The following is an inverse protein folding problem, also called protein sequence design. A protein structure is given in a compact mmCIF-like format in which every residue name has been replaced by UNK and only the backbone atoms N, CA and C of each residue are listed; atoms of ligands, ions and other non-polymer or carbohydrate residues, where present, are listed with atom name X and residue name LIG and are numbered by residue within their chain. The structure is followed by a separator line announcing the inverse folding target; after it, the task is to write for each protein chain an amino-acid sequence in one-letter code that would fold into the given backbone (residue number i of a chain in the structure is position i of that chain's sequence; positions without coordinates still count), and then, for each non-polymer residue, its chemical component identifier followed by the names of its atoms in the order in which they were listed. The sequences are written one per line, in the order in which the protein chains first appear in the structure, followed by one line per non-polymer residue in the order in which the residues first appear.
data_IF_356424475009
#
_entry.id   IF_356424475009
#
_cell.length_a   1.000
_cell.length_b   1.000
_cell.length_c   1.000
_cell.angle_alpha   90.00
_cell.angle_beta   90.00
_cell.angle_gamma   90.00
#
_symmetry.space_group_name_H-M   'P 1'
#
loop_
_entity.id
_entity.type
_entity.pdbx_description
1 polymer ?
#
# COMPACT_ATOMS: atom_id res chain seq x y z
N UNK A 1 -5.09 0.41 -18.60
CA UNK A 1 -4.27 0.32 -17.56
C UNK A 1 -2.78 0.42 -18.95
N UNK A 2 -1.91 1.38 -18.36
CA UNK A 2 -0.20 1.78 -18.66
C UNK A 2 0.77 1.16 -17.53
N UNK A 3 1.57 0.68 -18.12
CA UNK A 3 2.87 0.72 -17.45
C UNK A 3 3.74 0.75 -18.33
N UNK A 4 4.44 1.88 -17.34
CA UNK A 4 5.62 3.29 -17.72
C UNK A 4 6.62 3.28 -16.62
N UNK A 5 8.39 3.19 -17.27
CA UNK A 5 9.58 3.07 -16.33
C UNK A 5 9.41 4.66 -16.05
N UNK A 6 9.84 4.88 -15.62
CA UNK A 6 10.34 6.25 -15.23
C UNK A 6 11.16 6.42 -13.78
N UNK A 7 12.73 7.00 -13.84
CA UNK A 7 13.75 6.90 -13.13
C UNK A 7 13.88 5.45 -12.60
N UNK A 8 13.79 4.18 -13.33
CA UNK A 8 14.60 3.14 -12.87
C UNK A 8 13.27 2.34 -12.39
N UNK A 9 12.31 2.90 -12.02
CA UNK A 9 10.92 2.33 -11.28
C UNK A 9 9.87 2.16 -12.65
N UNK A 10 9.33 0.93 -12.15
CA UNK A 10 8.04 0.84 -13.22
C UNK A 10 6.97 1.03 -12.61
N UNK A 11 5.82 2.15 -13.22
CA UNK A 11 4.58 2.75 -12.39
C UNK A 11 3.85 2.37 -13.16
N UNK A 12 2.82 1.76 -12.82
CA UNK A 12 1.54 1.12 -13.33
C UNK A 12 0.36 2.57 -12.67
N UNK A 13 -0.19 2.61 -14.26
CA UNK A 13 -1.40 3.91 -14.23
C UNK A 13 -2.58 3.15 -14.55
N UNK A 14 -3.71 3.55 -13.96
CA UNK A 14 -4.71 2.96 -14.68
C UNK A 14 -5.72 4.02 -15.26
N UNK A 15 -6.35 3.69 -16.30
CA UNK A 15 -6.68 4.22 -17.29
C UNK A 15 -7.93 4.46 -17.55
N UNK A 16 -9.11 4.76 -16.27
CA UNK A 16 -9.70 4.18 -16.18
C UNK A 16 -10.67 2.96 -16.60
N UNK A 17 -10.14 1.79 -15.70
CA UNK A 17 -10.95 0.43 -16.06
C UNK A 17 -11.76 0.31 -15.32
N UNK A 18 -13.41 -0.18 -16.36
CA UNK A 18 -14.34 -0.30 -16.56
C UNK A 18 -14.68 -0.81 -14.90
N UNK A 19 -13.53 -1.90 -14.28
CA UNK A 19 -13.45 -2.49 -13.33
C UNK A 19 -12.81 -2.68 -12.12
N UNK A 20 -12.20 -1.19 -12.30
CA UNK A 20 -10.86 -1.10 -11.34
C UNK A 20 -9.98 -1.91 -11.61
N UNK A 21 -8.92 -1.29 -10.89
CA UNK A 21 -7.22 -1.71 -11.22
C UNK A 21 -7.01 -2.25 -9.61
N UNK A 22 -6.71 -3.23 -8.94
CA UNK A 22 -6.63 -3.97 -8.03
C UNK A 22 -4.70 -4.08 -7.93
N UNK A 23 -3.94 -3.82 -7.25
CA UNK A 23 -2.57 -3.98 -6.93
C UNK A 23 -2.67 -4.58 -5.53
N UNK A 24 -2.26 -6.05 -5.37
CA UNK A 24 -2.26 -6.67 -4.28
C UNK A 24 -3.61 -6.48 -2.88
N UNK A 25 -4.69 -6.27 -3.80
CA UNK A 25 -5.77 -6.47 -3.17
C UNK A 25 -6.51 -4.75 -3.08
N UNK A 26 -5.40 -4.00 -2.98
CA UNK A 26 -6.15 -2.45 -2.96
C UNK A 26 -6.51 -1.58 -4.02
N UNK A 27 -7.47 -1.08 -4.33
CA UNK A 27 -7.64 -0.58 -5.70
C UNK A 27 -6.61 0.84 -5.69
N UNK A 28 -5.94 1.11 -6.71
CA UNK A 28 -5.10 1.83 -7.14
C UNK A 28 -5.17 2.59 -8.73
N UNK A 29 -5.01 3.87 -8.37
CA UNK A 29 -4.41 4.32 -9.72
C UNK A 29 -3.60 4.65 -10.10
N UNK A 30 -2.35 4.90 -9.48
CA UNK A 30 -0.95 4.90 -9.35
C UNK A 30 0.14 4.41 -8.58
N UNK A 31 0.87 3.61 -9.14
CA UNK A 31 1.97 2.65 -7.97
C UNK A 31 2.75 2.73 -8.84
N UNK A 32 3.72 2.56 -8.17
CA UNK A 32 5.44 2.22 -8.29
C UNK A 32 4.88 0.64 -7.74
N UNK A 33 5.19 -0.34 -9.10
CA UNK A 33 5.26 -1.77 -8.67
C UNK A 33 7.06 -1.98 -8.55
N UNK A 34 6.60 -3.27 -7.51
CA UNK A 34 8.01 -4.08 -6.79
C UNK A 34 7.92 -5.59 -7.05
N UNK A 35 8.33 -6.18 -7.01
CA UNK A 35 8.74 -7.34 -7.27
C UNK A 35 8.01 -8.28 -6.46
N UNK A 36 7.15 -9.43 -6.67
CA UNK A 36 6.40 -9.93 -5.71
C UNK A 36 4.99 -8.98 -6.32
N UNK A 37 4.41 -8.05 -6.47
CA UNK A 37 3.38 -7.75 -6.21
C UNK A 37 2.34 -8.07 -7.30
N UNK A 38 0.81 -8.64 -6.97
CA UNK A 38 -0.03 -8.65 -7.29
C UNK A 38 -0.61 -8.10 -8.17
N UNK A 39 -1.09 -7.54 -9.04
CA UNK A 39 -1.82 -7.02 -10.18
C UNK A 39 -3.37 -8.08 -10.51
N UNK A 40 -4.17 -6.88 -10.37
CA UNK A 40 -5.48 -7.80 -10.65
C UNK A 40 -6.66 -6.75 -11.51
N UNK A 41 -6.89 -7.19 -12.53
CA UNK A 41 -7.66 -6.22 -13.39
C UNK A 41 -8.49 -6.76 -14.01
N UNK A 42 -10.19 -6.86 -13.84
CA UNK A 42 -10.92 -7.58 -13.94
C UNK A 42 -11.18 -8.76 -13.53
N UNK A 43 -10.99 -10.03 -14.44
CA UNK A 43 -10.99 -10.98 -13.87
C UNK A 43 -9.50 -12.09 -14.28
N UNK A 44 -8.80 -11.10 -14.83
CA UNK A 44 -7.13 -11.41 -14.73
C UNK A 44 -6.06 -10.95 -13.95
N UNK A 45 -5.30 -12.16 -13.00
CA UNK A 45 -4.88 -11.79 -11.78
C UNK A 45 -2.97 -11.85 -12.79
N UNK A 46 -2.00 -11.04 -12.71
CA UNK A 46 -0.91 -11.20 -13.17
C UNK A 46 0.36 -11.11 -12.04
N UNK A 47 1.29 -11.40 -11.44
CA UNK A 47 2.29 -11.48 -10.99
C UNK A 47 3.58 -11.21 -10.98
N UNK A 48 3.99 -9.89 -10.67
CA UNK A 48 5.21 -8.94 -11.51
C UNK A 48 6.61 -9.43 -10.65
N UNK A 49 7.33 -9.78 -11.80
CA UNK A 49 8.47 -10.43 -11.23
C UNK A 49 8.85 -11.83 -11.61
N UNK A 50 9.90 -12.13 -12.05
CA UNK A 50 10.82 -13.29 -12.31
C UNK A 50 10.80 -14.16 -10.50
N UNK A 51 10.73 -15.69 -10.43
CA UNK A 51 11.17 -15.97 -9.14
C UNK A 51 12.41 -15.44 -8.52
N UNK A 52 13.28 -15.68 -8.79
CA UNK A 52 15.01 -14.90 -8.84
C UNK A 52 14.59 -13.53 -8.36
N UNK A 53 14.20 -12.78 -9.24
CA UNK A 53 13.98 -11.12 -8.76
C UNK A 53 12.85 -11.31 -7.16
N UNK A 54 12.08 -11.96 -7.57
CA UNK A 54 10.88 -12.35 -5.92
C UNK A 54 11.45 -12.89 -4.68
N UNK A 55 12.38 -13.72 -4.56
CA UNK A 55 13.51 -14.29 -3.83
C UNK A 55 14.60 -13.41 -3.66
N UNK A 56 15.12 -12.65 -4.12
CA UNK A 56 16.03 -11.53 -3.41
C UNK A 56 15.72 -10.54 -3.05
N UNK A 57 14.33 -9.81 -3.25
CA UNK A 57 13.37 -9.02 -2.44
C UNK A 57 13.44 -9.40 -1.35
N UNK A 58 12.87 -10.63 -0.76
CA UNK A 58 12.55 -11.43 0.03
C UNK A 58 13.89 -11.45 1.25
N UNK A 59 14.71 -11.61 0.88
CA UNK A 59 16.26 -11.92 1.34
C UNK A 59 16.29 -10.39 1.78
N UNK A 60 16.18 -9.78 1.22
CA UNK A 60 16.49 -8.12 1.05
C UNK A 60 15.83 -7.60 3.00
N UNK A 61 14.62 -7.89 2.65
CA UNK A 61 13.22 -7.50 3.52
C UNK A 61 13.59 -8.13 4.72
N UNK A 62 13.95 -9.56 5.02
CA UNK A 62 14.26 -10.33 6.18
C UNK A 62 15.34 -9.76 6.57
N UNK A 63 16.62 -9.18 5.92
CA UNK A 63 17.77 -8.56 6.13
C UNK A 63 17.42 -7.20 7.51
N UNK A 64 16.89 -6.33 6.80
CA UNK A 64 16.45 -5.11 7.34
C UNK A 64 16.20 -5.08 8.78
N UNK A 65 15.68 -6.27 9.44
CA UNK A 65 15.25 -6.58 10.70
C UNK A 65 13.90 -6.39 11.07
N UNK A 66 12.91 -6.57 10.05
CA UNK A 66 11.81 -6.52 9.94
C UNK A 66 11.04 -7.59 11.30
N UNK A 67 11.07 -7.08 12.43
CA UNK A 67 10.53 -8.29 13.49
C UNK A 67 9.36 -8.83 13.47
N UNK A 68 9.45 -9.76 14.12
CA UNK A 68 8.26 -10.95 14.24
C UNK A 68 7.21 -11.51 13.45
N UNK A 69 6.18 -10.58 12.73
CA UNK A 69 5.31 -10.35 11.71
C UNK A 69 6.07 -11.24 10.54
N UNK A 70 7.18 -10.48 9.86
CA UNK A 70 7.76 -10.48 8.93
C UNK A 70 8.21 -12.09 8.47
N UNK A 71 8.95 -12.95 9.81
CA UNK A 71 9.28 -14.35 9.78
C UNK A 71 8.53 -15.04 9.45
N UNK A 72 6.81 -14.79 10.30
CA UNK A 72 5.58 -15.69 9.77
C UNK A 72 5.32 -15.38 8.12
N UNK A 73 5.40 -14.10 7.98
CA UNK A 73 4.85 -13.76 6.60
C UNK A 73 6.05 -14.36 5.49
N UNK A 74 7.05 -14.32 5.50
CA UNK A 74 8.26 -14.77 4.94
C UNK A 74 8.03 -16.33 4.62
N UNK A 75 8.04 -17.08 6.02
CA UNK A 75 8.13 -18.47 5.66
C UNK A 75 6.61 -19.28 5.40
N UNK A 76 5.20 -18.48 5.18
CA UNK A 76 4.83 -18.82 4.65
C UNK A 76 4.35 -18.47 2.97
N UNK A 77 4.70 -17.24 2.76
CA UNK A 77 5.18 -17.05 1.33
C UNK A 77 6.19 -18.30 0.68
N UNK A 78 6.80 -18.31 1.28
CA UNK A 78 8.49 -19.53 0.82
C UNK A 78 7.84 -21.01 0.68
N UNK A 79 6.59 -21.41 1.83
CA UNK A 79 6.05 -22.52 1.88
C UNK A 79 5.63 -22.90 0.55
N UNK A 80 4.65 -21.94 0.15
CA UNK A 80 3.33 -21.31 -0.71
C UNK A 80 3.89 -22.01 -2.04
N UNK A 81 5.25 -20.59 -2.53
CA UNK A 81 6.27 -20.86 -3.72
C UNK A 81 6.59 -22.38 -4.39
N UNK A 82 7.12 -23.38 -3.10
CA UNK A 82 7.73 -24.11 -3.21
C UNK A 82 6.75 -25.67 -3.11
N UNK A 83 5.83 -25.33 -3.00
CA UNK A 83 4.35 -26.23 -3.23
C UNK A 83 4.56 -26.06 -4.81
N UNK A 84 4.72 -27.48 -5.45
CA UNK A 84 4.35 -28.17 -6.84
C UNK A 84 2.98 -27.39 -7.75
N UNK A 85 2.22 -26.80 -7.35
CA UNK A 85 0.89 -26.46 -7.39
C UNK A 85 0.84 -25.36 -8.06
N UNK A 86 1.41 -24.59 -9.15
CA UNK A 86 1.00 -23.30 -10.12
C UNK A 86 -0.35 -23.15 -10.82
N UNK A 87 -1.37 -24.81 -10.30
CA UNK A 87 -2.26 -24.81 -11.21
C UNK A 87 -3.77 -24.91 -10.00
N UNK A 88 -4.63 -24.18 -9.49
CA UNK A 88 -5.68 -25.05 -8.35
C UNK A 88 -5.04 -23.91 -7.01
N UNK A 89 -5.55 -23.30 -6.64
CA UNK A 89 -6.77 -22.20 -6.29
C UNK A 89 -6.61 -20.63 -6.56
N UNK A 90 -7.51 -20.12 -7.60
CA UNK A 90 -8.73 -19.84 -7.99
C UNK A 90 -9.70 -19.91 -6.99
N UNK A 91 -9.62 -19.58 -5.77
CA UNK A 91 -10.27 -19.24 -4.32
C UNK A 91 -9.19 -18.21 -4.08
N UNK A 92 -8.72 -17.10 -4.81
CA UNK A 92 -8.34 -15.65 -4.47
C UNK A 92 -9.90 -14.28 -4.38
N UNK A 93 -10.51 -14.97 -3.81
CA UNK A 93 -12.14 -14.39 -3.49
C UNK A 93 -12.20 -15.27 -2.32
N UNK A 94 -12.53 -14.21 -1.10
CA UNK A 94 -13.10 -14.27 0.07
C UNK A 94 -11.70 -14.71 1.37
N UNK A 95 -10.69 -14.04 1.35
CA UNK A 95 -10.25 -13.60 2.47
C UNK A 95 -10.04 -12.12 2.26
N UNK A 96 -10.63 -10.69 2.48
CA UNK A 96 -10.21 -9.72 3.05
C UNK A 96 -8.93 -9.90 4.21
N UNK A 97 -8.56 -11.07 4.56
CA UNK A 97 -7.46 -10.71 5.60
C UNK A 97 -5.96 -11.59 5.51
N UNK A 98 -6.44 -12.09 4.02
CA UNK A 98 -5.03 -12.74 2.98
C UNK A 98 -4.43 -11.34 2.41
N UNK A 99 -5.51 -10.39 1.79
CA UNK A 99 -5.04 -9.31 0.85
C UNK A 99 -4.61 -8.20 1.79
N UNK A 100 -4.71 -8.04 3.48
CA UNK A 100 -4.05 -7.35 4.32
C UNK A 100 -3.23 -7.67 4.76
N UNK A 101 -2.92 -9.07 5.00
CA UNK A 101 -1.67 -9.57 5.37
C UNK A 101 -0.49 -10.08 4.45
N UNK A 102 -0.62 -9.21 3.12
CA UNK A 102 0.67 -9.06 2.32
C UNK A 102 0.92 -7.27 2.18
N UNK A 103 0.21 -6.29 2.71
CA UNK A 103 0.62 -5.07 2.71
C UNK A 103 0.80 -4.13 3.47
N UNK A 104 1.91 -4.25 4.46
CA UNK A 104 2.75 -3.07 4.85
C UNK A 104 4.08 -3.66 4.17
N UNK A 105 4.44 -3.23 3.37
CA UNK A 105 5.72 -2.82 2.95
C UNK A 105 6.41 -1.82 3.29
N UNK A 106 7.84 -2.19 4.10
CA UNK A 106 8.41 -1.35 4.66
C UNK A 106 8.36 0.30 3.95
N UNK A 107 8.00 1.29 5.02
CA UNK A 107 7.57 2.67 4.14
C UNK A 107 8.12 2.92 3.23
N UNK A 108 7.76 3.80 2.22
CA UNK A 108 8.47 3.69 0.61
C UNK A 108 9.45 4.98 1.07
N UNK A 109 10.36 4.50 0.04
CA UNK A 109 11.07 5.49 0.25
C UNK A 109 10.98 7.29 -0.65
N UNK A 110 11.13 8.37 0.24
CA UNK A 110 10.86 9.40 -0.22
C UNK A 110 10.86 9.17 -1.73
N UNK A 111 10.67 10.27 -2.62
CA UNK A 111 10.66 10.60 -4.31
C UNK A 111 11.91 11.62 -3.96
N UNK A 112 12.95 10.47 -4.68
CA UNK A 112 14.58 11.81 -5.15
C UNK A 112 14.05 12.78 -6.30
N UNK A 113 14.60 13.60 -6.49
CA UNK A 113 14.77 14.09 -8.03
C UNK A 113 13.50 15.28 -7.64
N UNK A 114 12.89 15.36 -6.70
CA UNK A 114 11.94 16.49 -6.78
C UNK A 114 12.16 17.92 -6.96
N UNK A 115 12.01 19.15 -7.86
CA UNK A 115 12.29 20.12 -7.54
C UNK A 115 11.86 20.73 -6.48
N UNK A 116 12.93 21.93 -5.90
CA UNK A 116 12.23 22.38 -4.70
C UNK A 116 11.43 23.58 -4.77
N UNK A 117 10.13 23.57 -5.33
CA UNK A 117 8.72 24.13 -5.30
C UNK A 117 8.30 22.54 -5.34
N UNK A 118 8.24 21.20 -6.27
CA UNK A 118 7.33 19.82 -5.25
C UNK A 118 7.84 19.18 -4.05
N UNK A 119 9.52 19.32 -3.97
CA UNK A 119 9.16 18.70 -2.35
C UNK A 119 9.03 20.05 -1.45
N UNK A 120 8.62 21.08 -1.47
CA UNK A 120 7.97 21.99 -0.71
C UNK A 120 6.20 21.48 -0.66
N UNK A 121 5.88 21.41 -1.50
CA UNK A 121 4.77 20.75 -1.67
C UNK A 121 3.88 19.74 -1.03
N UNK A 122 4.90 18.92 -1.62
CA UNK A 122 4.93 17.00 -0.64
C UNK A 122 5.12 17.50 0.66
N UNK A 123 6.14 18.25 0.94
CA UNK A 123 6.30 18.40 2.52
C UNK A 123 4.99 19.27 3.33
N UNK A 124 4.19 20.21 2.42
CA UNK A 124 3.30 20.77 2.98
C UNK A 124 2.18 19.96 3.36
N UNK A 125 2.08 19.40 2.24
CA UNK A 125 0.47 17.96 2.52
C UNK A 125 1.27 16.74 3.43
N UNK A 126 2.32 16.65 3.70
CA UNK A 126 2.55 15.48 4.94
C UNK A 126 2.31 16.30 6.30
N UNK A 127 3.05 17.46 6.11
CA UNK A 127 2.80 18.17 7.54
C UNK A 127 1.40 18.37 8.03
N UNK A 128 0.72 18.71 6.73
CA UNK A 128 -0.63 19.03 6.86
C UNK A 128 -1.22 17.84 7.78
N UNK A 129 -1.52 16.97 7.13
CA UNK A 129 -2.08 15.18 7.68
C UNK A 129 -1.35 15.00 9.06
N UNK A 130 0.37 15.02 9.03
CA UNK A 130 0.82 14.92 10.26
C UNK A 130 0.13 15.50 11.45
N UNK A 131 0.05 16.92 11.48
CA UNK A 131 -0.11 17.58 12.49
C UNK A 131 -2.07 17.42 12.90
N UNK A 132 -2.96 17.19 11.74
CA UNK A 132 -4.60 16.76 12.24
C UNK A 132 -4.21 15.58 12.20
N UNK A 133 -3.65 14.60 12.13
CA UNK A 133 -3.61 12.90 12.68
C UNK A 133 -3.26 13.16 14.47
N UNK A 134 -2.00 13.94 14.47
CA UNK A 134 -1.30 14.32 15.48
C UNK A 134 -2.27 14.97 16.86
N UNK A 135 -3.31 15.58 16.67
CA UNK A 135 -4.04 16.46 17.28
C UNK A 135 -5.36 15.38 17.59
N UNK A 136 -5.82 14.44 16.58
CA UNK A 136 -6.68 13.52 16.67
C UNK A 136 -6.23 12.25 17.63
N UNK A 137 -4.97 12.58 17.68
CA UNK A 137 -4.70 10.81 18.77
C UNK A 137 -4.20 11.30 19.63
N UNK A 138 -3.39 12.78 20.02
CA UNK A 138 -3.72 13.55 21.68
C UNK A 138 -5.30 13.48 22.20
N UNK A 139 -6.18 13.61 21.89
CA UNK A 139 -7.62 13.51 22.33
C UNK A 139 -7.88 12.00 22.70
N UNK A 140 -7.09 11.16 22.11
CA UNK A 140 -7.65 9.72 22.42
C UNK A 140 -7.13 9.55 24.15
N UNK A 141 -8.33 8.85 24.77
CA UNK A 141 -8.33 8.46 26.28
C UNK A 141 -7.61 7.16 26.25
N UNK A 142 -6.90 6.77 26.69
CA UNK A 142 -6.34 5.78 27.02
C UNK A 142 -6.80 4.72 28.55
N UNK A 143 -7.56 3.91 28.02
CA UNK A 143 -8.26 2.77 29.19
C UNK A 143 -6.99 2.32 29.21
N UNK A 144 -6.19 1.80 30.31
CA UNK A 144 -4.82 1.22 30.99
C UNK A 144 -5.52 -0.03 31.14
N UNK A 145 -7.05 -0.06 31.73
CA UNK A 145 -7.22 -1.33 32.77
C UNK A 145 -7.67 -2.16 31.52
N UNK A 146 -8.77 -1.85 30.32
CA UNK A 146 -8.88 -3.04 29.30
C UNK A 146 -8.15 -2.65 28.05
N UNK A 147 -7.00 -1.53 28.19
CA UNK A 147 -6.26 -1.87 26.65
C UNK A 147 -6.84 -0.95 25.93
N UNK A 148 -7.85 -0.35 26.02
CA UNK A 148 -8.47 0.28 24.86
C UNK A 148 -8.45 1.53 24.76
N UNK A 149 -7.99 2.75 23.36
CA UNK A 149 -8.35 3.68 23.56
C UNK A 149 -9.71 4.16 23.06
N UNK A 150 -10.14 5.24 23.85
CA UNK A 150 -11.01 5.87 23.33
C UNK A 150 -11.39 7.30 22.81
N UNK A 151 -11.79 6.80 21.57
CA UNK A 151 -11.92 8.47 20.78
C UNK A 151 -13.21 8.88 21.32
N UNK A 152 -13.25 10.15 21.31
CA UNK A 152 -14.81 10.39 21.42
C UNK A 152 -15.14 10.93 20.01
N UNK A 153 -16.57 10.95 19.84
CA UNK A 153 -17.37 10.94 18.61
C UNK A 153 -16.79 12.20 17.67
N UNK A 154 -16.43 13.11 18.09
CA UNK A 154 -16.15 14.59 17.21
C UNK A 154 -15.34 14.06 16.50
N UNK A 155 -13.66 13.56 17.45
CA UNK A 155 -12.91 13.10 17.08
C UNK A 155 -12.70 12.39 15.95
N UNK A 156 -13.17 11.42 16.36
CA UNK A 156 -13.45 9.60 15.39
C UNK A 156 -14.13 10.62 13.64
N UNK A 157 -14.90 11.40 13.82
CA UNK A 157 -15.64 12.02 12.81
C UNK A 157 -14.43 13.27 11.97
N UNK A 158 -13.70 13.82 12.16
CA UNK A 158 -12.26 14.44 11.79
C UNK A 158 -11.74 13.21 11.33
N UNK A 159 -11.40 12.38 12.07
CA UNK A 159 -10.19 11.07 11.34
C UNK A 159 -11.06 10.75 9.74
N UNK A 160 -12.75 10.64 9.67
CA UNK A 160 -12.69 10.47 9.00
C UNK A 160 -13.06 11.24 7.78
N UNK A 161 -12.99 12.52 7.81
CA UNK A 161 -12.70 13.46 7.25
C UNK A 161 -11.15 13.93 6.78
N UNK A 162 -10.21 13.09 7.63
CA UNK A 162 -8.89 13.65 6.83
C UNK A 162 -8.49 12.06 6.00
N UNK A 163 -9.18 11.03 6.22
CA UNK A 163 -8.97 9.69 5.52
C UNK A 163 -9.97 10.26 4.31
N UNK A 164 -11.13 10.93 3.99
CA UNK A 164 -11.53 11.69 2.70
C UNK A 164 -10.59 12.24 2.13
N UNK A 165 -10.01 12.93 2.58
CA UNK A 165 -9.38 14.54 2.30
C UNK A 165 -8.14 13.48 1.61
N UNK A 166 -7.55 12.17 2.26
CA UNK A 166 -6.39 11.87 1.83
C UNK A 166 -6.57 10.95 0.22
N UNK A 167 -7.76 10.29 0.35
CA UNK A 167 -8.18 9.76 -0.86
C UNK A 167 -9.05 10.39 -1.81
N UNK A 168 -9.29 12.05 -1.83
CA UNK A 168 -9.08 13.06 -2.85
C UNK A 168 -7.70 13.45 -3.03
N UNK A 169 -6.51 13.22 -2.65
CA UNK A 169 -5.67 14.18 -3.11
C UNK A 169 -4.10 12.72 -3.68
N UNK A 170 -4.93 11.34 -3.43
CA UNK A 170 -4.66 10.43 -4.03
C UNK A 170 -5.12 10.44 -5.50
N UNK A 171 -6.23 10.59 -5.40
CA UNK A 171 -7.36 10.50 -6.81
C UNK A 171 -6.74 11.60 -7.72
N UNK A 172 -6.61 12.98 -7.51
CA UNK A 172 -6.19 13.88 -8.21
C UNK A 172 -4.51 14.42 -8.70
N UNK A 173 -3.76 13.07 -7.75
CA UNK A 173 -2.60 12.87 -8.22
C UNK A 173 -2.31 11.79 -8.72
N UNK A 174 -3.27 10.87 -8.84
CA UNK A 174 -3.00 9.08 -9.98
C UNK A 174 -3.68 10.26 -11.38
N UNK A 175 -4.75 11.33 -11.57
CA UNK A 175 -5.27 11.26 -12.57
C UNK A 175 -5.57 13.21 -12.52
N UNK A 176 -4.27 13.76 -13.30
CA UNK A 176 -3.76 15.08 -13.30
C UNK A 176 -4.90 16.06 -13.96
N UNK A 177 -5.97 15.06 -14.88
CA UNK A 177 -6.86 15.89 -15.57
C UNK A 177 -7.99 16.32 -15.25
N UNK A 178 -8.26 15.68 -13.93
CA UNK A 178 -9.05 16.07 -12.64
C UNK A 178 -9.00 17.23 -11.99
N UNK A 179 -7.56 17.94 -11.99
CA UNK A 179 -7.19 19.20 -11.16
C UNK A 179 -7.42 20.61 -11.79
#
# INVERSE_FOLDING_TARGET
IKIQEDQGKLVLTDLESTNGTRVNGEDTQLRILRFGDVISVGRSVLLFGTRDQISRRLEELRSDGITETSELMAEELAKRVDSKSLSFELHLGASEDLQSTLHIPMPPELPSQLTPGQAAGVSEILEYFHLRTRQLVQTAEIDEESGKAKIPLLQWQELLDVQSQLAEYLRLIGDPDLS
#
